data_IF_576535044052
#
_entry.id   IF_576535044052
#
_cell.length_a   1.000
_cell.length_b   1.000
_cell.length_c   1.000
_cell.angle_alpha   90.00
_cell.angle_beta   90.00
_cell.angle_gamma   90.00
#
_symmetry.space_group_name_H-M   'P 1'
#
loop_
_entity.id
_entity.type
_entity.pdbx_description
1 polymer ?
#
# COMPACT_ATOMS: atom_id res chain seq x y z
N UNK A 1 -10.10 5.55 3.00
CA UNK A 1 -10.92 5.67 3.45
C UNK A 1 -11.10 5.52 4.57
N UNK A 2 -9.80 5.61 5.65
CA UNK A 2 -10.35 6.49 7.07
C UNK A 2 -9.81 8.07 7.16
N UNK A 3 -10.53 8.70 7.80
CA UNK A 3 -10.39 10.11 8.48
C UNK A 3 -9.20 10.13 9.06
N UNK A 4 -8.61 9.39 9.50
CA UNK A 4 -6.94 9.90 10.02
C UNK A 4 -5.69 10.53 8.59
N UNK A 5 -6.35 10.42 7.34
CA UNK A 5 -5.37 10.41 6.31
C UNK A 5 -5.89 11.75 5.32
N UNK A 6 -4.95 12.30 4.93
CA UNK A 6 -5.08 13.53 3.98
C UNK A 6 -4.42 13.50 2.43
N UNK A 7 -5.04 13.99 1.77
CA UNK A 7 -4.52 13.68 0.33
C UNK A 7 -2.83 14.50 0.75
N UNK A 8 -1.91 13.67 -0.28
CA UNK A 8 -0.15 13.87 0.13
C UNK A 8 0.08 13.28 0.99
N UNK A 9 -0.23 12.37 2.07
CA UNK A 9 -0.35 11.54 3.05
C UNK A 9 0.45 10.05 2.24
N UNK A 10 1.88 9.54 2.91
CA UNK A 10 2.50 8.42 2.79
C UNK A 10 2.26 7.74 3.55
N UNK A 11 1.54 6.63 3.60
CA UNK A 11 0.94 5.23 4.35
C UNK A 11 1.90 4.39 3.98
N UNK A 12 2.71 3.82 5.62
CA UNK A 12 3.24 2.64 5.21
C UNK A 12 1.78 1.37 5.38
N UNK A 13 1.82 0.64 4.38
CA UNK A 13 1.25 -0.72 4.56
C UNK A 13 1.61 -1.54 5.91
N UNK A 14 0.58 -2.11 6.66
CA UNK A 14 1.16 -2.95 7.49
C UNK A 14 0.30 -4.20 7.30
N UNK A 15 -0.65 -4.26 6.57
CA UNK A 15 -1.62 -5.68 6.19
C UNK A 15 -2.16 -5.37 5.12
N UNK A 16 -2.86 -6.16 4.37
CA UNK A 16 -3.82 -5.97 3.40
C UNK A 16 -5.07 -7.10 3.12
N UNK A 17 -5.94 -6.61 2.52
CA UNK A 17 -6.96 -7.30 2.50
C UNK A 17 -7.43 -7.28 0.63
N UNK A 18 -7.47 -9.11 0.28
CA UNK A 18 -7.67 -8.95 -0.93
C UNK A 18 -9.01 -8.81 -1.55
N UNK A 19 -9.92 -8.34 -1.99
CA UNK A 19 -11.21 -8.60 -1.95
C UNK A 19 -11.49 -8.29 -4.00
N UNK A 20 -10.64 -8.70 -4.31
CA UNK A 20 -10.23 -8.97 -5.99
C UNK A 20 -10.95 -10.37 -6.35
N UNK A 21 -10.63 -11.37 -5.47
CA UNK A 21 -11.10 -12.71 -5.93
C UNK A 21 -9.93 -13.52 -6.69
N UNK A 22 -8.95 -12.66 -7.04
CA UNK A 22 -7.75 -13.25 -7.67
C UNK A 22 -7.11 -13.22 -6.58
N UNK A 23 -5.54 -13.88 -7.41
CA UNK A 23 -4.26 -14.29 -6.51
C UNK A 23 -3.28 -14.41 -7.72
N UNK A 24 -1.96 -14.07 -7.55
CA UNK A 24 -1.12 -14.26 -8.40
C UNK A 24 -0.62 -15.73 -8.62
N UNK A 25 -0.94 -15.67 -7.54
CA UNK A 25 -0.49 -17.97 -7.24
C UNK A 25 -1.24 -18.56 -7.65
N UNK A 26 -2.44 -18.34 -8.02
CA UNK A 26 -3.57 -19.35 -8.83
C UNK A 26 -2.94 -20.33 -9.90
N UNK A 27 -2.99 -21.45 -10.42
CA UNK A 27 -2.22 -22.35 -11.41
C UNK A 27 -1.64 -23.06 -10.46
N UNK A 28 -0.45 -23.48 -11.34
CA UNK A 28 0.54 -24.22 -10.94
C UNK A 28 1.51 -23.60 -10.44
N UNK A 29 1.90 -24.34 -8.97
CA UNK A 29 3.48 -23.37 -8.41
C UNK A 29 4.23 -23.78 -9.27
N UNK A 30 5.43 -22.63 -9.19
CA UNK A 30 6.51 -22.57 -9.31
C UNK A 30 7.48 -22.46 -8.21
N UNK A 31 7.80 -24.45 -8.09
CA UNK A 31 8.30 -25.06 -7.29
C UNK A 31 9.93 -23.96 -6.81
N UNK A 32 10.47 -24.02 -7.87
CA UNK A 32 11.71 -22.85 -7.87
C UNK A 32 12.13 -21.31 -7.53
N UNK A 33 10.68 -20.83 -6.79
CA UNK A 33 10.43 -19.43 -6.67
C UNK A 33 9.78 -19.63 -4.99
N UNK A 34 9.06 -20.37 -5.00
CA UNK A 34 8.74 -20.76 -2.99
C UNK A 34 7.32 -21.89 -2.98
N UNK A 35 6.75 -22.34 -1.78
CA UNK A 35 6.23 -23.18 -1.54
C UNK A 35 4.53 -22.74 -2.07
N UNK A 36 4.04 -24.32 -2.32
CA UNK A 36 2.46 -23.76 -2.61
C UNK A 36 1.84 -23.11 -1.87
N UNK A 37 1.83 -23.32 -0.47
CA UNK A 37 1.07 -22.41 0.39
C UNK A 37 1.66 -21.23 1.15
N UNK A 38 2.29 -20.30 0.48
CA UNK A 38 3.57 -19.21 1.52
C UNK A 38 2.18 -18.54 2.64
N UNK A 39 2.96 -18.48 4.30
CA UNK A 39 2.74 -18.19 5.37
C UNK A 39 2.55 -16.91 5.05
N UNK A 40 0.70 -15.94 5.08
CA UNK A 40 1.33 -14.15 5.06
C UNK A 40 1.21 -13.61 5.96
N UNK A 41 1.15 -14.21 7.64
CA UNK A 41 1.12 -13.77 8.65
C UNK A 41 1.44 -12.62 8.41
N UNK A 42 2.83 -12.34 8.20
CA UNK A 42 3.96 -11.27 8.56
C UNK A 42 4.40 -10.92 6.89
N UNK A 43 3.37 -11.05 6.26
CA UNK A 43 4.22 -10.28 4.85
C UNK A 43 4.39 -9.04 4.83
N UNK A 44 4.10 -7.85 5.23
CA UNK A 44 5.10 -6.74 5.30
C UNK A 44 6.02 -6.99 6.70
N UNK A 45 7.54 -6.86 6.34
CA UNK A 45 8.60 -6.97 7.60
C UNK A 45 8.71 -5.87 8.39
N UNK A 46 8.22 -6.09 9.88
CA UNK A 46 8.72 -5.45 10.95
C UNK A 46 9.69 -4.45 11.00
N UNK A 47 10.97 -4.91 10.15
CA UNK A 47 12.02 -4.21 10.50
C UNK A 47 12.28 -2.73 9.52
N UNK A 48 11.74 -3.79 8.71
CA UNK A 48 11.53 -2.65 7.46
C UNK A 48 10.35 -1.81 7.60
N UNK A 49 9.45 -1.68 7.92
CA UNK A 49 8.16 -1.00 9.14
C UNK A 49 9.37 -0.12 10.01
N UNK A 50 9.76 -0.38 10.89
CA UNK A 50 10.42 0.18 11.67
C UNK A 50 11.37 1.13 11.39
N UNK A 51 12.63 0.84 10.17
CA UNK A 51 13.32 1.72 9.73
C UNK A 51 12.68 2.48 8.84
N UNK A 52 11.76 2.48 8.08
CA UNK A 52 10.73 3.28 7.48
C UNK A 52 10.11 4.37 8.44
N UNK A 53 9.83 3.84 9.86
CA UNK A 53 9.53 4.79 10.94
C UNK A 53 10.45 6.34 11.20
N UNK A 54 11.62 5.66 11.54
CA UNK A 54 12.78 6.49 12.11
C UNK A 54 13.29 7.13 10.47
N UNK A 55 13.14 7.01 9.35
CA UNK A 55 13.79 7.46 8.56
C UNK A 55 12.60 8.62 8.16
N UNK A 56 11.07 8.16 8.93
CA UNK A 56 10.35 9.31 8.01
C UNK A 56 10.16 10.62 8.92
N UNK A 57 10.64 10.72 9.96
CA UNK A 57 11.27 11.92 10.55
C UNK A 57 11.78 13.04 10.73
N UNK A 58 12.55 12.50 9.37
CA UNK A 58 12.98 13.59 8.26
C UNK A 58 11.94 14.30 7.14
N UNK A 59 11.11 13.42 6.88
CA UNK A 59 10.12 13.87 5.76
C UNK A 59 9.06 14.25 5.94
N UNK A 60 7.98 13.14 6.73
CA UNK A 60 6.81 13.40 6.88
C UNK A 60 6.29 12.33 8.18
N UNK A 61 5.15 12.65 8.69
CA UNK A 61 4.45 11.83 9.92
C UNK A 61 3.88 10.65 9.31
N UNK A 62 4.90 9.65 10.25
CA UNK A 62 4.22 8.19 10.01
C UNK A 62 2.83 7.76 10.21
N UNK A 63 2.51 7.48 8.76
CA UNK A 63 1.10 6.38 9.71
C UNK A 63 1.38 5.19 8.87
N UNK A 64 0.72 4.39 9.39
CA UNK A 64 0.08 3.10 9.13
C UNK A 64 -1.20 2.71 8.70
N UNK A 65 -1.28 1.45 7.51
CA UNK A 65 -2.96 1.44 7.48
C UNK A 65 -2.76 -0.20 6.98
N UNK A 66 -3.86 -0.47 6.66
CA UNK A 66 -4.68 -1.95 6.12
C UNK A 66 -4.93 -1.48 4.82
N UNK A 67 -4.36 -2.02 4.07
CA UNK A 67 -4.72 -1.64 2.47
C UNK A 67 -6.32 -2.76 1.97
N UNK A 68 -7.15 -2.83 1.29
CA UNK A 68 -8.13 -3.18 0.54
C UNK A 68 -7.65 -2.91 -1.26
N UNK A 69 -7.46 -4.52 -1.81
CA UNK A 69 -7.31 -4.47 -2.63
C UNK A 69 -8.78 -4.80 -3.45
N UNK A 70 -9.13 -3.95 -5.32
CA UNK A 70 -9.75 -3.72 -5.68
C UNK A 70 -9.73 -3.70 -7.20
N UNK A 71 -10.08 -4.70 -8.17
CA UNK A 71 -9.51 -5.10 -9.55
C UNK A 71 -9.00 -4.05 -10.10
N UNK A 72 -10.68 -2.96 -10.44
CA UNK A 72 -10.70 -1.71 -10.93
C UNK A 72 -10.84 -2.68 -12.37
N UNK A 73 -11.17 -1.57 -13.70
CA UNK A 73 -9.95 -0.13 -13.73
C UNK A 73 -11.36 1.08 -13.18
N UNK A 74 -12.38 0.33 -12.91
CA UNK A 74 -13.50 1.88 -11.98
C UNK A 74 -13.24 2.24 -10.69
N UNK A 75 -13.23 3.25 -10.17
CA UNK A 75 -13.08 3.50 -8.77
C UNK A 75 -14.25 2.90 -8.02
N UNK A 76 -13.90 2.55 -6.93
CA UNK A 76 -15.56 2.29 -5.60
C UNK A 76 -16.17 2.86 -6.05
N UNK A 77 -17.58 2.25 -5.64
CA UNK A 77 -19.05 2.87 -5.73
C UNK A 77 -18.94 3.36 -3.63
N UNK A 78 -19.62 4.34 -3.07
CA UNK A 78 -19.75 4.59 -2.35
C UNK A 78 -20.16 3.46 -0.88
N UNK A 79 -20.72 2.49 -1.66
CA UNK A 79 -21.07 1.24 -1.13
C UNK A 79 -20.25 0.53 -0.78
N UNK A 80 -19.09 0.00 -1.65
CA UNK A 80 -17.74 -0.82 -1.71
C UNK A 80 -16.77 0.14 -0.85
N UNK A 81 -16.44 1.24 -0.95
CA UNK A 81 -15.33 2.33 0.35
C UNK A 81 -16.68 1.96 1.93
N UNK A 82 -17.51 2.00 1.77
CA UNK A 82 -18.28 1.50 3.08
C UNK A 82 -17.85 0.34 3.84
N UNK A 83 -18.38 -0.91 3.06
CA UNK A 83 -17.49 -2.34 3.15
C UNK A 83 -16.67 -2.24 3.44
N UNK A 84 -15.23 -1.56 2.58
CA UNK A 84 -14.25 -1.74 2.74
C UNK A 84 -14.30 -0.81 4.16
N UNK A 85 -14.32 -0.14 4.39
CA UNK A 85 -13.97 0.91 5.55
C UNK A 85 -14.50 -0.26 7.30
N UNK A 86 -15.49 -1.08 7.09
CA UNK A 86 -16.39 -1.96 8.03
C UNK A 86 -15.67 -3.26 8.10
N UNK A 87 -15.14 -3.65 7.42
CA UNK A 87 -14.15 -4.85 7.36
C UNK A 87 -12.80 -4.38 7.72
N UNK A 88 -12.27 -3.15 8.45
CA UNK A 88 -11.39 -2.79 8.93
C UNK A 88 -10.29 -1.82 7.87
N UNK A 89 -10.35 -1.78 6.51
CA UNK A 89 -9.87 -1.62 5.60
C UNK A 89 -9.53 0.40 5.88
N UNK A 90 -8.12 1.05 5.61
CA UNK A 90 -8.12 2.31 5.64
C UNK A 90 -7.86 2.68 4.60
N UNK A 91 -7.21 1.98 3.61
CA UNK A 91 -6.90 2.61 2.18
C UNK A 91 -7.63 1.28 1.53
N UNK A 92 -7.87 2.03 -0.25
CA UNK A 92 -8.35 1.51 -1.26
C UNK A 92 -7.51 1.47 -2.25
N UNK A 93 -7.77 0.36 -3.45
CA UNK A 93 -6.73 0.99 -4.42
C UNK A 93 -6.29 -0.63 -5.68
N UNK A 94 -5.77 -0.42 -6.44
CA UNK A 94 -6.00 -1.45 -8.05
C UNK A 94 -4.72 -2.14 -7.73
N UNK A 95 -3.46 -1.47 -6.93
CA UNK A 95 -2.73 -2.42 -7.12
C UNK A 95 -1.42 -3.12 -5.61
N UNK A 96 -0.15 -3.28 -5.68
CA UNK A 96 0.47 -3.67 -4.17
C UNK A 96 0.45 -5.04 -3.80
N UNK A 97 -0.95 -5.26 -3.84
CA UNK A 97 -1.14 -6.80 -3.02
C UNK A 97 -0.88 -7.56 -3.64
N UNK A 98 -0.79 -7.92 -5.21
CA UNK A 98 -0.66 -8.85 -6.08
C UNK A 98 1.04 -9.19 -6.34
N UNK A 99 1.70 -7.78 -6.01
CA UNK A 99 3.37 -8.01 -6.14
C UNK A 99 3.47 -8.18 -5.17
N UNK A 100 3.14 -7.83 -3.85
CA UNK A 100 3.39 -8.29 -2.14
C UNK A 100 3.11 -10.31 -1.82
N UNK A 101 2.19 -10.56 -2.59
CA UNK A 101 1.82 -11.47 -2.45
C UNK A 101 3.25 -12.72 -3.00
N UNK A 102 3.28 -12.34 -4.90
CA UNK A 102 4.50 -12.63 -5.26
C UNK A 102 5.75 -12.58 -4.96
N UNK A 103 6.31 -11.43 -4.20
CA UNK A 103 7.28 -11.31 -3.36
C UNK A 103 7.40 -12.56 -2.64
N UNK A 104 6.30 -12.41 -1.49
CA UNK A 104 6.40 -13.16 -0.67
C UNK A 104 6.67 -14.35 -0.80
N UNK A 105 5.77 -14.95 -1.70
CA UNK A 105 6.16 -16.28 -2.39
C UNK A 105 7.46 -16.67 -2.77
N UNK A 106 7.92 -15.46 -3.23
CA UNK A 106 9.69 -15.80 -3.45
C UNK A 106 10.91 -15.29 -2.59
N UNK A 107 10.21 -15.43 -1.14
CA UNK A 107 10.89 -15.01 -0.28
C UNK A 107 11.70 -14.11 0.38
N UNK A 108 11.31 -12.82 -0.64
CA UNK A 108 11.77 -11.30 -0.33
C UNK A 108 10.99 -10.83 0.92
N UNK A 109 12.09 -10.27 1.34
CA UNK A 109 11.15 -9.10 2.72
C UNK A 109 11.32 -7.75 1.98
N UNK A 110 9.58 -7.11 2.11
CA UNK A 110 8.55 -6.46 1.99
C UNK A 110 8.22 -5.09 2.45
N UNK A 111 8.44 -4.25 1.74
CA UNK A 111 7.75 -3.01 2.77
C UNK A 111 7.25 -2.61 1.57
N UNK A 112 5.59 -1.43 1.93
CA UNK A 112 4.86 -1.02 1.19
C UNK A 112 4.38 -0.02 1.41
N UNK A 113 4.48 1.40 0.27
CA UNK A 113 4.29 2.81 0.65
C UNK A 113 2.59 3.28 -0.23
N UNK A 114 1.73 3.45 0.30
CA UNK A 114 0.66 4.68 -0.43
C UNK A 114 0.62 5.85 -0.32
N UNK A 115 0.98 6.23 -1.55
CA UNK A 115 0.22 8.03 -1.10
C UNK A 115 -1.42 7.89 -1.33
N UNK A 116 -1.75 8.63 -0.43
CA UNK A 116 -3.07 8.98 -0.38
C UNK A 116 -3.22 10.15 -1.58
N UNK A 117 -4.01 10.00 -2.36
CA UNK A 117 -4.25 10.73 -3.50
C UNK A 117 -5.25 11.35 -3.86
N UNK A 118 -6.33 11.19 -3.03
CA UNK A 118 -8.08 11.79 -2.83
C UNK A 118 -8.62 10.83 -1.71
N UNK A 119 -10.12 11.41 -1.62
CA UNK A 119 -11.04 10.81 -0.44
C UNK A 119 -11.64 10.01 -1.57
N UNK A 120 -12.03 8.78 -1.14
CA UNK A 120 -12.85 7.76 -1.87
C UNK A 120 -14.26 8.17 -2.01
N UNK A 121 -15.00 7.95 -3.04
CA UNK A 121 -16.44 8.09 -3.14
C UNK A 121 -17.20 7.77 -1.68
N UNK A 122 -17.89 9.12 -1.87
CA UNK A 122 -18.75 9.01 -0.84
C UNK A 122 -18.35 9.82 0.45
N UNK A 123 -16.71 9.95 0.75
CA UNK A 123 -15.90 10.69 1.46
C UNK A 123 -15.99 11.68 0.51
N UNK A 124 -15.22 11.88 -0.35
CA UNK A 124 -15.05 13.17 -1.22
C UNK A 124 -15.91 14.01 -1.90
N UNK A 125 -16.50 15.24 -1.35
CA UNK A 125 -17.85 16.01 -2.01
C UNK A 125 -17.52 16.20 -3.54
N UNK A 126 -16.26 15.78 -4.05
CA UNK A 126 -16.20 16.26 -5.56
C UNK A 126 -16.23 14.59 -6.06
N UNK A 127 -16.36 14.57 -7.16
CA UNK A 127 -16.20 13.57 -8.28
C UNK A 127 -14.79 13.18 -8.24
N UNK A 128 -14.25 11.68 -8.46
CA UNK A 128 -13.28 11.54 -8.24
C UNK A 128 -12.70 11.77 -9.44
N UNK A 129 -11.60 12.34 -9.80
CA UNK A 129 -10.96 12.41 -11.69
C UNK A 129 -9.30 11.97 -11.29
N UNK A 130 -8.97 11.45 -12.34
CA UNK A 130 -7.28 11.15 -12.88
C UNK A 130 -6.88 12.07 -12.88
N UNK A 131 -6.59 13.47 -12.85
CA UNK A 131 -6.10 14.71 -13.05
C UNK A 131 -5.97 15.28 -11.44
N UNK A 132 -6.50 14.80 -10.41
CA UNK A 132 -6.35 15.21 -9.23
C UNK A 132 -5.37 14.29 -8.54
N UNK A 133 -5.00 12.93 -8.49
CA UNK A 133 -4.49 11.42 -8.88
C UNK A 133 -3.17 12.07 -9.04
N UNK A 134 -3.04 12.72 -10.53
CA UNK A 134 -1.71 13.08 -11.27
C UNK A 134 -0.68 14.55 -10.17
N UNK A 135 -1.94 15.22 -9.86
CA UNK A 135 -1.95 16.41 -9.47
C UNK A 135 -0.96 16.49 -7.95
N UNK A 136 -1.48 15.43 -7.29
CA UNK A 136 -0.88 15.06 -5.93
C UNK A 136 -0.01 14.15 -5.69
N UNK A 137 0.44 13.24 -6.85
CA UNK A 137 1.49 12.90 -7.36
C UNK A 137 2.82 13.55 -7.21
N UNK A 138 3.05 14.46 -8.01
CA UNK A 138 3.68 15.82 -8.50
C UNK A 138 4.10 16.39 -7.32
N UNK A 139 2.76 17.11 -6.60
CA UNK A 139 3.51 17.37 -5.20
C UNK A 139 4.29 16.99 -4.42
N UNK A 140 3.12 15.69 -4.47
CA UNK A 140 4.14 14.80 -3.24
C UNK A 140 5.45 14.11 -3.86
N UNK A 141 5.92 14.51 -4.99
CA UNK A 141 7.10 13.56 -5.53
C UNK A 141 8.83 13.80 -5.02
N UNK A 142 8.53 14.71 -4.82
CA UNK A 142 9.87 15.66 -3.82
C UNK A 142 10.27 14.87 -2.57
N UNK A 143 8.89 15.36 -1.72
CA UNK A 143 8.96 14.15 -0.38
C UNK A 143 8.96 12.91 -0.24
N UNK A 144 8.69 12.08 -0.96
CA UNK A 144 9.05 10.87 -1.62
C UNK A 144 10.23 10.29 -1.67
N UNK A 145 10.66 11.21 -3.27
CA UNK A 145 11.84 10.51 -3.54
C UNK A 145 13.30 10.82 -2.32
N UNK A 146 12.64 12.20 -1.40
CA UNK A 146 13.90 12.11 -0.45
C UNK A 146 13.11 11.02 0.68
N UNK A 147 12.77 10.61 0.91
CA UNK A 147 12.61 9.66 1.78
C UNK A 147 12.53 8.23 1.26
N UNK A 148 12.62 7.93 0.15
CA UNK A 148 12.75 6.51 -0.44
C UNK A 148 14.50 6.12 -0.64
N UNK A 149 15.03 7.59 -1.07
CA UNK A 149 16.76 7.44 -0.98
C UNK A 149 17.36 7.22 -0.17
N UNK A 150 16.84 8.09 1.33
CA UNK A 150 17.64 7.84 2.63
C UNK A 150 17.35 6.51 3.09
N UNK A 151 15.73 5.74 2.48
CA UNK A 151 15.79 4.44 3.56
C UNK A 151 16.00 3.71 2.70
N UNK A 152 16.77 3.58 1.10
CA UNK A 152 17.30 2.88 0.80
C UNK A 152 18.75 2.79 1.19
N UNK A 153 19.25 4.04 1.63
CA UNK A 153 20.27 4.01 1.86
C UNK A 153 20.96 3.36 3.11
N UNK A 154 20.22 3.74 4.17
CA UNK A 154 19.86 3.10 5.38
C UNK A 154 19.90 1.43 5.08
N UNK A 155 19.26 0.80 4.68
CA UNK A 155 19.08 -0.26 4.34
C UNK A 155 20.56 -0.92 3.64
N UNK A 156 21.32 0.31 3.29
CA UNK A 156 22.81 -0.53 2.64
C UNK A 156 23.65 -0.29 3.75
N UNK A 157 23.39 0.42 4.59
CA UNK A 157 24.30 0.24 6.14
C UNK A 157 24.57 -0.46 6.88
N UNK A 158 23.56 -1.37 6.91
CA UNK A 158 23.44 -2.93 8.35
C UNK A 158 23.57 -4.01 7.43
N UNK A 159 23.91 -3.95 6.10
CA UNK A 159 24.80 -5.12 5.61
C UNK A 159 25.94 -5.10 5.69
#
# INVERSE_FOLDING_TARGET
>A
ISDIYEPGDIVSINDHINLTGNNPLIGKNLDNFGPRFPDMSEIYDKGLQELAREVSKNHFEFKTGIYAWFTGPSYETPAEVQFAKNIGADLVGMSTVPEAIAAKHAGMKISAFSLVTNLAAGISKNPLNHEEVVEIADLSKQKLQGFMKEFLSELNSDN
#
